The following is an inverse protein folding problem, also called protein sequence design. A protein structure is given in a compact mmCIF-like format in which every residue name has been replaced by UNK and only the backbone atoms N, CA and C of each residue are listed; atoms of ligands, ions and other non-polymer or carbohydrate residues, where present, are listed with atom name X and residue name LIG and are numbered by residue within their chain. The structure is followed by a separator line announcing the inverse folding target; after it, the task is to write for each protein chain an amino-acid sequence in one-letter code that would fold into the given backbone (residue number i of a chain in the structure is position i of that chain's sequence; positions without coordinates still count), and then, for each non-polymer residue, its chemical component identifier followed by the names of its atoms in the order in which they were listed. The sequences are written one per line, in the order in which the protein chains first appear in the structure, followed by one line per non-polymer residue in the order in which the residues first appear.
data_IF_490238260971
#
_entry.id   IF_490238260971
#
_cell.length_a   1.000
_cell.length_b   1.000
_cell.length_c   1.000
_cell.angle_alpha   90.00
_cell.angle_beta   90.00
_cell.angle_gamma   90.00
#
_symmetry.space_group_name_H-M   'P 1'
#
loop_
_entity.id
_entity.type
_entity.pdbx_description
1 polymer ?
#
# COMPACT_ATOMS: atom_id res chain seq x y z
N UNK A 1 0.70 -15.10 21.37
CA UNK A 1 0.23 -14.10 20.53
C UNK A 1 0.44 -14.12 19.33
N UNK A 2 -0.50 -14.24 18.38
CA UNK A 2 -0.36 -14.50 16.64
C UNK A 2 0.86 -13.68 16.03
N UNK A 3 1.86 -13.02 16.43
CA UNK A 3 2.50 -12.39 15.31
C UNK A 3 3.69 -12.43 16.48
N UNK A 4 4.09 -13.22 16.95
CA UNK A 4 5.75 -13.02 18.27
C UNK A 4 7.01 -12.38 17.24
N UNK A 5 6.76 -12.35 16.01
CA UNK A 5 7.84 -11.77 15.29
C UNK A 5 8.00 -10.44 14.75
N UNK A 6 6.94 -9.81 15.50
CA UNK A 6 6.83 -8.10 15.10
C UNK A 6 7.17 -7.02 16.10
N UNK A 7 7.97 -7.77 17.68
CA UNK A 7 7.89 -6.89 18.15
C UNK A 7 8.89 -5.28 17.94
N UNK A 8 10.20 -6.21 17.48
CA UNK A 8 11.21 -4.86 16.77
C UNK A 8 10.43 -3.96 15.91
N UNK A 9 9.35 -4.29 15.16
CA UNK A 9 8.91 -3.12 13.80
C UNK A 9 7.66 -2.41 14.67
N UNK A 10 7.38 -2.66 15.88
CA UNK A 10 5.98 -1.96 16.54
C UNK A 10 6.75 -0.59 16.33
N UNK A 11 5.41 0.36 15.87
CA UNK A 11 5.48 1.72 15.54
C UNK A 11 6.34 1.92 14.36
N UNK A 12 7.05 1.23 13.88
CA UNK A 12 8.32 1.46 12.42
C UNK A 12 7.46 0.72 10.86
N UNK A 13 6.57 0.22 11.35
CA UNK A 13 5.79 -0.28 10.18
C UNK A 13 4.06 -0.53 9.62
N UNK A 14 4.00 0.05 8.79
CA UNK A 14 2.70 -0.37 8.17
C UNK A 14 2.45 -2.02 7.76
N UNK A 15 1.52 -2.89 7.17
CA UNK A 15 1.55 -3.79 6.77
C UNK A 15 -0.01 -3.98 5.92
N UNK A 16 0.49 -4.18 4.51
CA UNK A 16 -1.17 -4.38 3.78
C UNK A 16 -1.16 -5.70 3.46
N UNK A 17 -2.72 -5.63 3.57
CA UNK A 17 -3.02 -7.09 3.11
C UNK A 17 -4.00 -7.44 2.32
N UNK A 18 -3.25 -8.03 1.56
CA UNK A 18 -3.71 -8.84 -0.23
C UNK A 18 -4.09 -10.28 0.03
N UNK A 19 -4.54 -10.87 0.86
CA UNK A 19 -5.13 -12.07 1.14
C UNK A 19 -6.87 -12.18 1.11
N UNK A 20 -7.21 -12.95 0.67
CA UNK A 20 -8.76 -13.28 0.22
C UNK A 20 -9.62 -12.77 -0.64
N UNK A 21 -10.52 -12.26 -0.34
CA UNK A 21 -11.47 -11.28 -1.24
C UNK A 21 -10.81 -9.88 -1.59
N UNK A 22 -9.70 -9.92 -2.34
CA UNK A 22 -8.87 -8.55 -2.99
C UNK A 22 -8.94 -8.81 -4.78
N UNK A 23 -9.23 -7.81 -5.61
CA UNK A 23 -8.69 -7.81 -6.42
C UNK A 23 -8.05 -6.37 -6.81
N UNK A 24 -7.77 -6.31 -8.31
CA UNK A 24 -7.22 -5.22 -9.07
C UNK A 24 -7.34 -3.92 -8.27
N UNK A 25 -8.60 -3.35 -8.21
CA UNK A 25 -8.81 -2.11 -7.64
C UNK A 25 -8.35 -1.98 -6.13
N UNK A 26 -8.80 -2.75 -5.31
CA UNK A 26 -8.49 -2.91 -3.83
C UNK A 26 -6.79 -2.31 -3.91
N UNK A 27 -6.17 -3.04 -4.45
CA UNK A 27 -4.65 -2.72 -4.69
C UNK A 27 -4.38 -1.15 -4.84
N UNK A 28 -4.71 -0.91 -6.23
CA UNK A 28 -5.02 0.89 -6.76
C UNK A 28 -5.13 1.93 -5.45
N UNK A 29 -6.33 1.23 -5.03
CA UNK A 29 -7.09 2.30 -3.67
C UNK A 29 -6.43 1.97 -2.46
N UNK A 30 -5.42 0.77 -2.31
CA UNK A 30 -4.51 0.49 -1.16
C UNK A 30 -2.96 1.56 -1.58
N UNK A 31 -2.88 1.69 -2.67
CA UNK A 31 -1.97 2.32 -2.81
C UNK A 31 -1.46 3.99 -2.72
N UNK A 32 -3.03 4.52 -3.45
CA UNK A 32 -3.45 5.88 -2.99
C UNK A 32 -3.77 5.75 -1.59
N UNK A 33 -4.29 5.34 -0.62
CA UNK A 33 -4.11 5.72 0.34
C UNK A 33 -2.98 6.21 1.21
N UNK A 34 -1.76 5.09 0.81
CA UNK A 34 -0.62 5.45 1.32
C UNK A 34 0.22 6.90 1.05
N UNK A 35 -0.18 6.93 -0.53
CA UNK A 35 0.34 8.33 -0.69
C UNK A 35 -0.26 9.91 -0.40
N UNK A 36 -1.43 9.35 -0.01
CA UNK A 36 -2.37 10.22 0.47
C UNK A 36 -1.71 10.33 1.89
N UNK A 37 -1.72 9.31 3.11
CA UNK A 37 -0.92 9.52 4.11
C UNK A 37 -0.12 9.88 4.22
N UNK A 38 1.09 9.39 3.30
CA UNK A 38 2.64 9.96 3.37
C UNK A 38 2.75 11.49 3.44
N UNK A 39 1.99 11.83 2.00
CA UNK A 39 1.78 13.51 1.88
C UNK A 39 1.12 14.58 3.39
N UNK A 40 -0.05 13.40 3.51
CA UNK A 40 -0.66 14.19 5.21
C UNK A 40 0.18 14.27 6.08
N UNK A 41 1.16 13.56 6.54
CA UNK A 41 2.00 13.27 7.89
C UNK A 41 3.07 13.93 6.88
N UNK A 42 3.52 14.71 6.19
CA UNK A 42 5.01 15.82 5.52
C UNK A 42 5.86 15.09 4.66
N UNK A 43 5.92 13.41 4.25
CA UNK A 43 6.70 13.28 3.60
C UNK A 43 6.74 13.73 2.02
N UNK A 44 7.97 13.22 1.92
CA UNK A 44 8.03 14.05 0.18
C UNK A 44 7.56 12.94 -1.13
N UNK A 45 6.29 12.63 -0.98
CA UNK A 45 5.47 11.73 -2.03
C UNK A 45 5.31 12.70 -3.21
N UNK A 46 5.24 11.90 -4.41
CA UNK A 46 4.46 12.46 -5.56
C UNK A 46 3.20 11.63 -5.64
N UNK A 47 1.95 12.27 -5.66
CA UNK A 47 0.46 11.85 -5.29
C UNK A 47 0.39 11.02 -6.84
N UNK A 48 -0.02 9.19 -7.18
CA UNK A 48 -0.34 9.17 -8.57
C UNK A 48 0.95 8.40 -8.97
N UNK A 49 1.95 8.57 -8.70
CA UNK A 49 3.35 7.90 -9.09
C UNK A 49 2.77 6.08 -8.65
N UNK A 50 2.61 5.87 -7.80
CA UNK A 50 2.55 4.82 -7.23
C UNK A 50 1.27 3.66 -7.72
N UNK A 51 0.25 4.78 -7.84
CA UNK A 51 -1.26 4.51 -8.80
C UNK A 51 -1.04 4.06 -10.27
N UNK A 52 -0.01 5.16 -10.70
CA UNK A 52 0.64 4.52 -12.44
C UNK A 52 1.22 3.34 -12.43
N UNK A 53 2.10 3.60 -12.20
CA UNK A 53 2.98 2.33 -11.61
C UNK A 53 1.97 0.43 -11.33
N UNK A 54 1.21 1.18 -10.66
CA UNK A 54 0.08 -0.23 -10.35
C UNK A 54 -0.74 -0.85 -11.53
N UNK A 55 -1.28 0.46 -11.71
CA UNK A 55 -2.28 0.59 -13.21
C UNK A 55 -1.08 -0.40 -14.00
N UNK A 56 -0.11 0.16 -14.60
CA UNK A 56 0.70 -0.47 -15.53
C UNK A 56 0.57 -1.92 -15.33
N UNK A 57 1.26 -2.74 -14.00
CA UNK A 57 1.47 -3.79 -14.48
C UNK A 57 0.28 -4.48 -14.25
N UNK A 58 -0.66 -3.91 -13.17
CA UNK A 58 -2.46 -4.68 -13.52
C UNK A 58 -3.03 -4.86 -14.82
N UNK A 59 -2.63 -3.51 -15.81
CA UNK A 59 -2.79 -3.86 -16.85
C UNK A 59 -2.44 -5.22 -18.03
N UNK A 60 -1.53 -5.31 -17.92
CA UNK A 60 -0.93 -6.40 -18.54
C UNK A 60 -1.63 -8.11 -17.49
N UNK A 61 -2.28 -7.93 -16.91
CA UNK A 61 -3.40 -8.94 -16.00
C UNK A 61 -4.60 -9.18 -16.82
N UNK A 62 -4.89 -8.10 -18.02
CA UNK A 62 -6.30 -7.89 -18.80
C UNK A 62 -5.90 -8.84 -19.44
#
# INVERSE_FOLDING_TARGET
TLAGGQDQWKGKIIRIAHLGYVDTFDTVIAIAAVEMALKKFGHNVELGKGVAAAQEILLEAY
#
